data_IF_286341021716
#
_entry.id   IF_286341021716
#
_cell.length_a   1.000
_cell.length_b   1.000
_cell.length_c   1.000
_cell.angle_alpha   90.00
_cell.angle_beta   90.00
_cell.angle_gamma   90.00
#
_symmetry.space_group_name_H-M   'P 1'
#
loop_
_entity.id
_entity.type
_entity.pdbx_description
1 polymer ?
#
# COMPACT_ATOMS: atom_id res chain seq x y z
N UNK A 1 -26.91 49.20 26.16
CA UNK A 1 -26.00 50.22 27.14
C UNK A 1 -24.65 49.14 27.86
N UNK A 2 -23.59 50.27 27.19
CA UNK A 2 -22.41 49.30 27.66
C UNK A 2 -22.05 47.57 27.87
N UNK A 3 -21.06 47.42 27.17
CA UNK A 3 -19.71 47.76 26.71
C UNK A 3 -18.68 46.34 26.49
N UNK A 4 -18.16 46.54 25.91
CA UNK A 4 -17.20 46.28 25.46
C UNK A 4 -15.62 45.54 25.12
N UNK A 5 -15.07 45.16 23.84
CA UNK A 5 -13.75 45.24 23.56
C UNK A 5 -13.34 45.19 22.46
N UNK A 6 -13.10 46.06 22.27
CA UNK A 6 -11.90 46.81 20.92
C UNK A 6 -10.65 46.52 21.38
N UNK A 7 -10.11 46.11 19.96
CA UNK A 7 -8.33 45.64 20.34
C UNK A 7 -7.94 45.96 18.86
N UNK A 8 -7.28 46.99 18.79
CA UNK A 8 -6.78 47.82 18.54
C UNK A 8 -5.34 47.38 17.17
N UNK A 9 -5.50 47.59 16.02
CA UNK A 9 -4.26 46.98 15.27
C UNK A 9 -3.33 48.27 15.03
N UNK A 10 -2.19 48.00 15.01
CA UNK A 10 -0.75 48.95 15.17
C UNK A 10 -0.86 48.91 13.60
N UNK A 11 -0.60 50.10 12.47
CA UNK A 11 -0.18 50.21 11.12
C UNK A 11 1.35 50.06 11.34
N UNK A 12 1.64 49.13 10.56
CA UNK A 12 3.42 49.03 10.32
C UNK A 12 3.47 48.88 9.07
N UNK A 13 3.90 49.73 7.67
CA UNK A 13 4.13 49.81 6.13
C UNK A 13 4.79 47.99 5.64
N UNK A 14 4.08 48.07 4.44
CA UNK A 14 4.29 46.93 3.58
C UNK A 14 6.23 46.76 3.05
N UNK A 15 6.45 45.80 3.55
CA UNK A 15 7.39 45.15 3.14
C UNK A 15 7.84 43.64 2.09
N UNK A 16 7.59 43.26 0.95
CA UNK A 16 7.77 41.88 0.08
C UNK A 16 8.46 41.05 0.99
N UNK A 17 8.22 40.60 1.88
CA UNK A 17 9.21 39.18 2.05
C UNK A 17 8.13 38.23 1.71
N UNK A 18 8.09 37.21 0.52
CA UNK A 18 7.80 36.30 0.23
C UNK A 18 8.44 35.46 0.85
N UNK A 19 7.93 34.85 2.38
CA UNK A 19 8.48 33.65 3.38
C UNK A 19 8.36 32.65 2.08
N UNK A 20 8.94 32.08 1.50
CA UNK A 20 9.00 30.50 0.70
C UNK A 20 8.97 29.78 1.96
N UNK A 21 7.90 29.22 2.51
CA UNK A 21 8.02 28.17 3.39
C UNK A 21 8.26 26.56 2.66
N UNK A 22 9.38 26.30 2.85
CA UNK A 22 9.93 24.80 1.91
C UNK A 22 8.85 23.99 2.21
N UNK A 23 8.38 23.28 1.34
CA UNK A 23 7.44 22.18 1.04
C UNK A 23 7.35 21.49 2.64
N UNK A 24 8.16 20.84 2.98
CA UNK A 24 8.09 19.96 4.44
C UNK A 24 7.69 20.80 5.23
N UNK A 25 7.72 21.95 5.53
CA UNK A 25 6.94 22.78 6.22
C UNK A 25 5.30 22.45 6.56
N UNK A 26 5.17 22.77 5.63
CA UNK A 26 3.18 23.03 4.88
C UNK A 26 2.48 21.39 5.17
N UNK A 27 3.50 20.84 4.95
CA UNK A 27 3.08 18.91 5.31
C UNK A 27 2.94 18.60 6.52
N UNK A 28 4.11 18.63 7.25
CA UNK A 28 4.01 18.87 9.09
C UNK A 28 2.93 19.42 9.69
N UNK A 29 2.49 20.76 9.12
CA UNK A 29 1.69 21.43 10.14
C UNK A 29 0.07 20.88 9.72
N UNK A 30 -0.36 20.48 8.54
CA UNK A 30 -1.90 19.93 7.77
C UNK A 30 -1.93 18.70 8.85
N UNK A 31 -0.99 17.46 8.39
CA UNK A 31 -1.41 16.75 8.82
C UNK A 31 -1.37 16.07 10.19
N UNK A 32 -0.51 17.18 11.21
CA UNK A 32 -0.43 17.06 12.65
C UNK A 32 -1.78 17.38 13.26
N UNK A 33 -2.61 18.49 12.55
CA UNK A 33 -3.74 18.62 12.62
C UNK A 33 -4.90 17.53 12.38
N UNK A 34 -4.75 17.07 11.45
CA UNK A 34 -5.67 15.44 10.53
C UNK A 34 -5.43 14.16 12.29
N UNK A 35 -4.00 14.18 12.62
CA UNK A 35 -3.54 13.32 13.64
C UNK A 35 -3.93 13.70 15.28
N UNK A 36 -4.42 15.39 15.62
CA UNK A 36 -4.81 15.63 16.53
C UNK A 36 -6.40 15.89 16.78
N UNK A 37 -7.10 16.14 15.73
CA UNK A 37 -8.35 15.81 15.81
C UNK A 37 -8.92 14.36 15.51
N UNK A 38 -7.98 13.64 14.51
CA UNK A 38 -8.81 11.93 14.32
C UNK A 38 -8.47 10.96 15.65
N UNK A 39 -9.09 11.15 16.82
CA UNK A 39 -8.71 10.07 17.75
C UNK A 39 -8.71 8.96 17.37
N UNK A 40 -7.30 8.43 16.85
CA UNK A 40 -7.00 7.12 16.17
C UNK A 40 -7.32 5.94 16.95
N UNK A 41 -8.21 5.42 16.12
CA UNK A 41 -8.74 4.39 16.71
C UNK A 41 -7.75 3.56 16.61
N UNK A 42 -6.77 3.55 17.28
CA UNK A 42 -5.99 2.05 17.38
C UNK A 42 -6.35 1.00 18.09
N UNK A 43 -7.87 0.61 17.52
CA UNK A 43 -8.59 -0.60 17.59
C UNK A 43 -7.43 -1.89 16.31
N UNK A 44 -6.40 -2.00 17.37
CA UNK A 44 -5.99 -3.46 16.63
C UNK A 44 -6.72 -3.90 15.93
N UNK A 45 -6.76 -4.34 14.60
CA UNK A 45 -7.46 -5.68 14.21
C UNK A 45 -6.21 -6.90 14.75
N UNK A 46 -6.74 -7.50 16.02
CA UNK A 46 -5.94 -8.46 16.52
C UNK A 46 -6.13 -9.71 15.54
N UNK A 47 -6.00 -9.92 13.90
CA UNK A 47 -5.76 -10.94 13.44
C UNK A 47 -4.31 -11.45 14.51
N UNK A 48 -4.81 -13.00 14.98
CA UNK A 48 -3.43 -13.42 16.24
C UNK A 48 -1.95 -13.23 15.52
N UNK A 49 -2.18 -13.21 14.54
CA UNK A 49 -0.78 -13.66 13.61
C UNK A 49 -0.59 -12.40 12.19
N UNK A 50 -1.56 -11.24 12.43
CA UNK A 50 -1.29 -10.85 11.12
C UNK A 50 -0.88 -9.38 11.59
N UNK A 51 0.20 -8.71 11.36
CA UNK A 51 1.05 -7.35 11.59
C UNK A 51 0.96 -6.41 10.32
N UNK A 52 0.36 -5.38 10.73
CA UNK A 52 0.87 -4.22 9.71
C UNK A 52 2.25 -3.42 10.16
N UNK A 53 3.12 -3.52 9.48
CA UNK A 53 4.43 -2.44 9.96
C UNK A 53 4.54 -1.23 9.66
N UNK A 54 4.73 -0.88 11.01
CA UNK A 54 4.39 0.82 11.27
C UNK A 54 5.34 1.68 10.21
N UNK A 55 4.13 2.49 9.51
CA UNK A 55 4.84 3.42 8.29
C UNK A 55 5.26 3.12 6.98
N UNK A 56 5.02 1.28 7.16
CA UNK A 56 5.10 0.87 5.84
C UNK A 56 4.34 -0.22 4.98
N UNK A 57 3.98 -0.08 3.83
CA UNK A 57 3.12 -0.93 3.10
C UNK A 57 3.61 -2.61 2.84
N UNK A 58 3.96 -3.13 4.08
CA UNK A 58 3.98 -4.78 4.34
C UNK A 58 3.13 -4.94 5.44
N UNK A 59 2.92 -6.42 5.70
CA UNK A 59 1.84 -7.19 6.90
C UNK A 59 3.54 -8.08 7.09
N UNK A 60 3.44 -8.33 8.39
CA UNK A 60 4.58 -9.27 9.10
C UNK A 60 3.10 -10.25 9.56
N UNK A 61 3.44 -11.88 8.99
CA UNK A 61 3.11 -12.94 9.82
C UNK A 61 4.14 -13.30 11.03
N UNK A 62 3.70 -13.43 12.18
CA UNK A 62 4.41 -13.01 13.33
C UNK A 62 4.57 -14.43 13.36
N UNK A 63 3.73 -15.45 13.13
CA UNK A 63 4.46 -16.82 13.93
C UNK A 63 4.68 -17.90 12.59
N UNK A 64 5.00 -17.23 11.44
CA UNK A 64 5.54 -17.51 10.61
C UNK A 64 6.79 -17.10 9.90
N UNK A 65 7.21 -16.14 10.86
CA UNK A 65 8.73 -15.26 10.20
C UNK A 65 8.34 -14.52 8.95
N UNK A 66 7.68 -14.45 8.47
CA UNK A 66 7.43 -13.92 7.09
C UNK A 66 6.67 -12.86 6.66
N UNK A 67 7.87 -11.75 6.09
CA UNK A 67 7.34 -10.37 5.83
C UNK A 67 6.30 -10.77 4.25
N UNK A 68 5.06 -9.46 4.17
CA UNK A 68 4.72 -9.74 2.43
C UNK A 68 4.46 -8.44 2.45
N UNK A 69 5.02 -7.84 1.26
CA UNK A 69 4.99 -6.77 0.51
C UNK A 69 4.48 -6.99 -1.24
N UNK A 70 4.08 -6.00 -1.71
CA UNK A 70 2.68 -6.56 -3.46
C UNK A 70 3.75 -5.25 -3.92
N UNK A 71 3.03 -5.40 -5.12
CA UNK A 71 3.35 -4.52 -6.35
C UNK A 71 4.61 -3.79 -6.76
N UNK A 72 5.43 -4.57 -6.90
CA UNK A 72 6.79 -3.55 -7.05
C UNK A 72 7.09 -2.96 -7.90
N UNK A 73 6.64 -3.44 -9.07
CA UNK A 73 6.71 -2.81 -10.78
C UNK A 73 8.10 -2.51 -10.91
N UNK A 74 9.11 -3.18 -10.52
CA UNK A 74 10.68 -3.09 -11.15
C UNK A 74 10.48 -2.84 -12.72
N UNK A 75 11.30 -1.86 -12.85
CA UNK A 75 11.22 -1.00 -14.35
C UNK A 75 9.99 -0.59 -14.77
N UNK A 76 9.40 0.27 -13.95
CA UNK A 76 8.51 0.93 -14.21
C UNK A 76 8.85 2.27 -15.31
N UNK A 77 10.00 2.85 -14.64
CA UNK A 77 10.85 3.78 -14.99
C UNK A 77 11.02 3.74 -16.62
N UNK A 78 11.64 2.36 -16.94
CA UNK A 78 11.73 2.33 -18.58
C UNK A 78 10.45 2.00 -19.02
N UNK A 79 8.98 1.43 -18.85
CA UNK A 79 7.83 1.28 -19.01
C UNK A 79 7.17 2.93 -19.19
N UNK A 80 7.28 4.27 -18.54
CA UNK A 80 6.88 5.31 -18.69
C UNK A 80 7.69 6.05 -19.88
N UNK A 81 9.01 5.57 -19.41
CA UNK A 81 9.84 6.65 -20.68
C UNK A 81 9.80 6.26 -21.97
N UNK A 82 8.98 5.09 -22.25
CA UNK A 82 8.42 4.29 -23.04
C UNK A 82 7.16 4.61 -24.12
N UNK A 83 6.31 4.56 -22.61
CA UNK A 83 5.13 4.96 -23.15
C UNK A 83 4.47 6.31 -23.05
N UNK A 84 4.82 7.31 -22.44
CA UNK A 84 4.91 8.60 -22.10
C UNK A 84 5.57 9.70 -22.35
N UNK A 85 7.01 9.12 -22.85
CA UNK A 85 8.21 9.78 -23.16
C UNK A 85 8.93 10.48 -22.03
N UNK A 86 8.16 10.32 -20.34
CA UNK A 86 8.68 10.75 -19.47
C UNK A 86 10.29 10.13 -18.70
N UNK A 87 11.25 10.19 -18.94
CA UNK A 87 12.42 9.76 -18.75
C UNK A 87 12.55 10.09 -16.97
N UNK A 88 12.61 8.90 -16.52
CA UNK A 88 12.63 9.43 -14.86
C UNK A 88 14.17 8.52 -14.31
N UNK A 89 15.09 9.57 -13.34
CA UNK A 89 15.99 8.36 -12.88
C UNK A 89 16.05 7.22 -12.43
N UNK A 90 16.79 6.80 -12.74
CA UNK A 90 16.77 4.83 -12.30
C UNK A 90 16.83 5.00 -11.07
N UNK A 91 15.89 5.02 -9.88
CA UNK A 91 15.70 5.45 -7.98
C UNK A 91 14.69 4.29 -7.85
N UNK A 92 14.02 3.40 -8.26
CA UNK A 92 13.21 2.39 -7.77
C UNK A 92 13.46 1.84 -7.02
N UNK A 93 14.34 0.98 -7.60
CA UNK A 93 15.13 -0.32 -7.08
C UNK A 93 15.98 -0.11 -5.70
N UNK A 94 16.39 1.41 -5.30
CA UNK A 94 17.08 1.99 -4.07
C UNK A 94 15.97 2.14 -3.55
N UNK A 95 14.92 2.74 -3.81
CA UNK A 95 13.79 3.64 -2.15
C UNK A 95 13.18 2.07 -2.20
N UNK A 96 12.85 0.64 -2.79
CA UNK A 96 12.87 -0.23 -2.83
C UNK A 96 13.02 -1.41 -2.01
N UNK A 97 14.60 -0.76 -1.83
CA UNK A 97 15.59 -2.05 -1.13
C UNK A 97 15.73 -0.97 0.46
N UNK A 98 15.67 0.48 0.16
CA UNK A 98 15.66 0.82 1.36
C UNK A 98 14.51 0.49 2.77
N UNK A 99 13.23 1.02 1.86
CA UNK A 99 12.18 0.91 2.38
C UNK A 99 11.94 -0.97 3.11
N UNK A 100 12.30 -1.77 2.34
CA UNK A 100 12.02 -3.12 2.77
C UNK A 100 13.27 -3.11 3.89
N UNK A 101 14.49 -2.83 3.76
CA UNK A 101 15.81 -3.39 4.76
C UNK A 101 14.32 -2.20 6.02
N UNK A 102 13.96 -1.15 5.90
CA UNK A 102 12.88 -0.84 6.79
C UNK A 102 12.09 -1.18 7.58
N UNK A 103 11.25 -1.82 7.11
CA UNK A 103 10.31 -2.85 7.17
C UNK A 103 10.54 -3.87 8.02
N UNK A 104 11.62 -4.35 7.37
CA UNK A 104 12.26 -5.76 8.11
C UNK A 104 13.19 -5.18 9.28
N UNK A 105 13.68 -4.39 9.88
CA UNK A 105 13.92 -3.71 11.08
C UNK A 105 12.92 -3.29 11.79
N UNK A 106 11.82 -3.35 11.61
CA UNK A 106 10.68 -2.96 12.63
C UNK A 106 10.16 -4.52 12.66
N UNK A 107 10.59 -5.39 12.31
CA UNK A 107 9.84 -6.83 12.55
C UNK A 107 10.18 -7.51 14.04
N UNK A 108 9.90 -8.00 14.82
CA UNK A 108 10.23 -8.42 16.69
C UNK A 108 10.97 -9.04 16.44
N UNK A 109 11.35 -9.84 15.27
CA UNK A 109 12.08 -11.47 14.93
C UNK A 109 12.73 -11.23 13.49
N UNK A 110 14.10 -12.20 13.45
CA UNK A 110 14.33 -11.94 12.02
C UNK A 110 13.21 -13.31 11.36
N UNK A 111 13.38 -12.55 10.45
CA UNK A 111 12.80 -12.47 9.16
C UNK A 111 13.20 -14.02 8.40
N UNK A 112 12.41 -15.18 8.51
CA UNK A 112 12.30 -16.52 7.29
C UNK A 112 12.77 -16.15 5.77
N UNK A 113 10.67 -15.23 5.54
CA UNK A 113 10.70 -15.82 4.64
C UNK A 113 10.03 -14.27 3.67
N UNK A 114 10.48 -13.89 2.58
CA UNK A 114 9.50 -12.66 2.16
C UNK A 114 8.71 -13.41 0.99
N UNK A 115 7.20 -13.08 1.46
CA UNK A 115 6.18 -12.96 0.76
C UNK A 115 5.64 -11.86 -0.48
N UNK A 116 5.86 -11.81 -1.95
CA UNK A 116 5.66 -11.28 -2.51
C UNK A 116 4.63 -11.49 -3.15
N UNK A 117 3.48 -10.74 -2.95
CA UNK A 117 2.05 -10.74 -3.69
C UNK A 117 1.54 -10.05 -5.06
N UNK A 118 2.60 -10.64 -5.99
CA UNK A 118 2.34 -10.46 -7.43
C UNK A 118 3.05 -9.30 -7.65
N UNK A 119 3.11 -8.95 -9.18
CA UNK A 119 3.61 -7.81 -10.10
C UNK A 119 5.13 -6.98 -9.08
N UNK A 120 6.23 -8.47 -9.02
CA UNK A 120 7.08 -8.13 -8.65
C UNK A 120 7.71 -7.41 -9.96
N UNK A 121 7.60 -7.26 -11.41
CA UNK A 121 7.77 -6.29 -12.25
C UNK A 121 6.98 -5.88 -13.17
N UNK A 122 7.44 -4.79 -13.61
CA UNK A 122 5.97 -3.79 -14.77
C UNK A 122 5.81 -4.91 -16.40
N UNK A 123 6.57 -4.67 -17.31
CA UNK A 123 6.39 -5.77 -18.37
C UNK A 123 7.47 -5.83 -18.98
N UNK A 124 7.80 -7.22 -18.95
CA UNK A 124 9.06 -7.86 -20.00
C UNK A 124 8.47 -7.06 -20.99
N UNK A 125 8.77 -6.39 -21.63
CA UNK A 125 9.19 -6.25 -23.50
C UNK A 125 9.93 -6.97 -23.40
N UNK A 126 10.21 -7.71 -24.63
CA UNK A 126 11.62 -8.32 -25.23
C UNK A 126 13.11 -7.19 -25.08
N UNK A 127 12.57 -5.87 -24.85
CA UNK A 127 13.43 -5.17 -24.77
C UNK A 127 14.14 -4.30 -23.24
N UNK A 128 12.95 -4.63 -22.43
CA UNK A 128 13.31 -3.82 -21.50
C UNK A 128 14.89 -4.59 -20.28
N UNK A 129 16.12 -3.64 -20.76
CA UNK A 129 17.25 -4.26 -19.87
C UNK A 129 17.13 -3.91 -18.88
N UNK A 130 16.37 -2.89 -17.98
CA UNK A 130 16.47 -2.22 -16.48
C UNK A 130 16.01 -3.30 -15.66
N UNK A 131 14.83 -4.21 -16.04
CA UNK A 131 14.18 -5.16 -15.35
C UNK A 131 14.60 -6.40 -15.29
N UNK A 132 15.97 -7.34 -16.55
CA UNK A 132 16.34 -8.16 -16.29
C UNK A 132 17.70 -7.86 -15.95
N UNK A 133 17.99 -6.58 -15.31
CA UNK A 133 19.48 -5.95 -14.42
C UNK A 133 18.69 -6.21 -12.97
N UNK A 134 17.55 -5.41 -12.69
CA UNK A 134 16.76 -4.51 -11.18
C UNK A 134 16.40 -6.10 -10.44
N UNK A 135 15.81 -6.94 -11.39
CA UNK A 135 14.68 -8.11 -10.56
C UNK A 135 16.26 -8.87 -9.91
N UNK A 136 16.95 -9.59 -10.95
CA UNK A 136 18.27 -10.33 -9.96
C UNK A 136 18.54 -9.55 -8.65
N UNK A 137 18.80 -7.99 -9.11
CA UNK A 137 19.44 -7.32 -7.86
C UNK A 137 18.87 -7.60 -7.05
N UNK A 138 17.59 -7.00 -6.77
CA UNK A 138 16.81 -6.88 -5.95
C UNK A 138 16.60 -8.35 -5.14
N UNK A 139 16.94 -9.40 -5.63
CA UNK A 139 16.65 -10.71 -5.04
C UNK A 139 17.56 -11.14 -4.91
N UNK A 140 19.01 -10.71 -5.01
CA UNK A 140 20.36 -11.44 -4.31
C UNK A 140 20.33 -10.22 -3.05
N UNK A 141 19.97 -8.93 -2.91
CA UNK A 141 19.70 -7.89 -2.11
C UNK A 141 18.80 -8.48 -1.14
N UNK A 142 17.40 -8.99 -1.38
CA UNK A 142 16.49 -9.44 -0.48
C UNK A 142 17.19 -10.66 -0.01
N UNK A 143 17.60 -11.65 -0.52
CA UNK A 143 18.32 -13.10 -0.04
C UNK A 143 19.16 -13.15 1.36
N UNK A 144 20.39 -12.00 1.32
CA UNK A 144 20.53 -11.28 2.39
C UNK A 144 20.39 -10.89 3.99
N UNK A 145 18.89 -10.87 3.81
CA UNK A 145 17.88 -10.61 5.16
C UNK A 145 17.29 -11.61 5.51
N UNK A 146 16.67 -12.54 4.50
CA UNK A 146 15.75 -13.78 4.22
C UNK A 146 16.31 -15.23 3.86
N UNK A 147 15.98 -16.48 4.14
CA UNK A 147 16.19 -17.66 3.58
C UNK A 147 15.27 -18.34 2.26
N UNK A 148 14.36 -17.51 2.34
CA UNK A 148 13.20 -17.95 0.93
C UNK A 148 12.39 -16.39 0.54
N UNK A 149 12.10 -16.86 -0.68
CA UNK A 149 11.36 -15.45 -1.53
C UNK A 149 10.07 -16.25 -1.54
N UNK A 150 8.95 -16.30 -1.41
CA UNK A 150 7.52 -16.77 -2.33
C UNK A 150 7.23 -15.68 -3.07
N UNK A 151 7.13 -15.85 -4.39
CA UNK A 151 6.63 -15.10 -5.51
C UNK A 151 4.70 -15.33 -5.77
N UNK A 152 3.79 -15.28 -5.34
CA UNK A 152 2.69 -15.03 -5.56
C UNK A 152 2.45 -14.44 -7.05
N UNK A 153 2.02 -15.48 -8.36
CA UNK A 153 1.87 -14.29 -8.92
C UNK A 153 1.02 -13.13 -9.70
N UNK A 154 1.28 -11.79 -10.33
CA UNK A 154 0.18 -11.06 -10.49
C UNK A 154 -0.18 -10.89 -12.18
N UNK A 155 -0.51 -10.09 -12.90
CA UNK A 155 -1.14 -10.34 -14.20
C UNK A 155 0.36 -9.77 -14.62
N UNK A 156 0.91 -8.86 -14.35
CA UNK A 156 2.49 -8.18 -14.97
C UNK A 156 3.61 -9.49 -14.76
N UNK A 157 3.74 -10.74 -13.82
CA UNK A 157 4.47 -11.34 -14.08
C UNK A 157 4.36 -12.68 -14.80
N UNK A 158 4.14 -12.83 -16.28
CA UNK A 158 4.13 -13.55 -16.93
C UNK A 158 5.58 -14.49 -17.49
N UNK A 159 6.83 -13.68 -17.98
CA UNK A 159 7.61 -14.14 -17.88
C UNK A 159 8.78 -13.85 -16.51
N UNK A 160 9.64 -15.03 -16.01
CA UNK A 160 10.23 -14.96 -15.21
C UNK A 160 11.50 -16.08 -15.33
N UNK A 161 11.66 -15.65 -16.37
CA UNK A 161 13.27 -16.80 -16.61
C UNK A 161 14.16 -16.23 -15.95
N UNK A 162 14.49 -14.83 -15.98
CA UNK A 162 15.73 -14.84 -14.61
C UNK A 162 15.69 -15.22 -13.44
N UNK A 163 14.07 -15.58 -12.83
CA UNK A 163 14.61 -15.99 -11.32
C UNK A 163 14.86 -17.55 -11.29
N UNK A 164 14.78 -18.06 -12.63
CA UNK A 164 15.26 -19.99 -12.28
C UNK A 164 16.34 -19.76 -12.17
N UNK A 165 17.22 -18.78 -11.85
CA UNK A 165 18.67 -18.96 -11.05
C UNK A 165 18.92 -19.05 -10.00
N UNK A 166 17.83 -18.78 -9.30
CA UNK A 166 17.68 -18.84 -7.66
C UNK A 166 17.17 -19.91 -7.13
N UNK A 167 17.51 -20.77 -6.62
CA UNK A 167 16.82 -21.94 -5.62
C UNK A 167 16.04 -21.62 -4.66
N UNK A 168 16.31 -20.34 -3.88
CA UNK A 168 15.45 -19.68 -2.73
C UNK A 168 13.99 -19.39 -3.29
N UNK A 169 13.93 -19.34 -4.67
CA UNK A 169 12.29 -18.77 -5.03
C UNK A 169 11.43 -19.43 -5.28
N UNK A 170 10.17 -19.68 -4.63
CA UNK A 170 8.91 -20.25 -5.10
C UNK A 170 8.38 -19.10 -5.72
N UNK A 171 7.40 -19.97 -6.60
CA UNK A 171 6.76 -18.86 -7.47
C UNK A 171 5.39 -20.02 -7.75
N UNK A 172 4.54 -19.36 -7.19
CA UNK A 172 2.73 -20.00 -7.01
C UNK A 172 1.82 -18.65 -7.50
N UNK A 173 0.49 -19.77 -8.06
CA UNK A 173 -0.03 -18.94 -8.36
C UNK A 173 -1.14 -18.18 -6.88
N UNK A 174 -1.29 -19.02 -6.38
CA UNK A 174 -1.70 -18.44 -5.20
C UNK A 174 -1.13 -19.90 -4.10
N UNK A 175 -0.99 -18.93 -2.64
CA UNK A 175 -0.63 -19.50 -1.31
C UNK A 175 -1.40 -19.66 -0.33
N UNK A 176 -1.41 -20.68 0.63
CA UNK A 176 -1.84 -20.59 1.74
C UNK A 176 -1.24 -20.78 3.02
N UNK A 177 -0.48 -19.95 4.10
CA UNK A 177 0.17 -19.89 4.60
C UNK A 177 -0.67 -20.00 5.98
N UNK A 178 -0.86 -20.64 7.15
CA UNK A 178 -1.47 -20.46 8.23
C UNK A 178 -2.99 -20.44 7.92
N UNK A 179 -4.25 -19.48 8.84
CA UNK A 179 -5.13 -19.50 8.62
C UNK A 179 -5.08 -18.06 7.23
N UNK A 180 -4.11 -17.85 6.12
CA UNK A 180 -4.00 -16.88 5.32
C UNK A 180 -3.82 -17.36 4.23
N UNK A 181 -4.64 -17.21 3.27
CA UNK A 181 -5.10 -17.39 1.70
C UNK A 181 -4.35 -16.05 1.22
N UNK A 182 -3.22 -16.00 0.23
CA UNK A 182 -2.28 -14.74 -0.28
C UNK A 182 -2.83 -14.73 -2.38
N UNK A 183 -3.42 -14.05 -2.60
CA UNK A 183 -3.95 -14.12 -4.11
C UNK A 183 -3.43 -12.91 -4.80
N UNK A 184 -3.02 -12.39 -5.65
CA UNK A 184 -2.65 -10.79 -6.29
C UNK A 184 -3.95 -10.19 -6.22
N UNK A 185 -5.23 -10.83 -6.88
CA UNK A 185 -6.65 -10.27 -7.16
C UNK A 185 -7.25 -9.52 -8.39
N UNK A 186 -6.16 -9.92 -9.44
CA UNK A 186 -6.43 -10.11 -10.38
C UNK A 186 -7.36 -10.65 -11.37
N UNK A 187 -7.48 -12.01 -10.42
CA UNK A 187 -8.57 -13.26 -11.80
C UNK A 187 -9.57 -13.37 -11.41
N UNK A 188 -9.93 -13.24 -12.14
CA UNK A 188 -12.06 -13.45 -12.09
C UNK A 188 -12.26 -14.12 -11.52
N UNK A 189 -11.52 -15.47 -11.52
CA UNK A 189 -12.28 -16.83 -10.76
C UNK A 189 -11.81 -16.91 -9.12
N UNK A 190 -11.62 -15.44 -8.75
CA UNK A 190 -11.00 -15.76 -7.37
C UNK A 190 -12.51 -16.16 -6.57
N UNK A 191 -13.58 -16.26 -6.50
CA UNK A 191 -14.46 -17.07 -6.31
C UNK A 191 -14.02 -18.56 -5.74
N UNK A 192 -13.91 -19.36 -6.61
CA UNK A 192 -13.38 -21.06 -6.60
C UNK A 192 -12.17 -20.50 -6.00
N UNK A 193 -10.97 -20.53 -6.37
CA UNK A 193 -9.58 -19.97 -5.62
C UNK A 193 -10.05 -19.92 -4.01
N UNK A 194 -11.20 -18.53 -3.52
CA UNK A 194 -11.05 -18.74 -2.48
C UNK A 194 -12.01 -20.09 -1.59
N UNK A 195 -13.10 -20.50 -2.23
CA UNK A 195 -13.48 -21.56 -1.98
C UNK A 195 -12.94 -22.63 -1.63
N UNK A 196 -11.73 -23.26 -2.58
CA UNK A 196 -10.95 -24.40 -2.27
C UNK A 196 -9.61 -24.25 -0.76
N UNK A 197 -9.64 -22.87 -0.62
CA UNK A 197 -9.14 -22.60 0.57
C UNK A 197 -10.11 -22.16 1.76
N UNK A 198 -10.82 -23.40 2.46
CA UNK A 198 -11.60 -23.54 3.23
C UNK A 198 -10.90 -23.15 4.45
N UNK A 199 -9.89 -23.55 5.06
CA UNK A 199 -9.77 -23.68 6.39
C UNK A 199 -8.79 -22.01 6.86
N UNK A 200 -8.70 -21.41 5.75
CA UNK A 200 -8.11 -19.80 5.58
C UNK A 200 -9.32 -18.96 6.40
N UNK A 201 -8.94 -17.94 7.74
CA UNK A 201 -9.74 -16.98 7.94
C UNK A 201 -9.37 -15.89 7.44
N UNK A 202 -8.43 -15.71 6.62
CA UNK A 202 -7.98 -14.34 6.20
C UNK A 202 -7.59 -14.22 4.99
N UNK A 203 -7.48 -13.09 4.15
CA UNK A 203 -7.56 -13.39 2.33
C UNK A 203 -6.59 -11.99 2.11
N UNK A 204 -5.64 -12.14 1.71
CA UNK A 204 -4.71 -10.62 1.85
C UNK A 204 -4.44 -10.99 0.20
N UNK A 205 -4.92 -9.70 -0.23
CA UNK A 205 -5.12 -9.47 -1.70
C UNK A 205 -4.17 -7.86 -2.17
N UNK A 206 -3.69 -7.83 -3.37
CA UNK A 206 -2.79 -6.69 -4.14
C UNK A 206 -3.73 -5.97 -4.77
N UNK A 207 -3.03 -5.77 -6.25
CA UNK A 207 -3.72 -5.36 -7.80
C UNK A 207 -3.98 -3.77 -7.66
N UNK A 208 -4.83 -3.27 -6.45
CA UNK A 208 -5.54 -2.29 -6.55
C UNK A 208 -4.96 -1.00 -6.28
N UNK A 209 -3.86 -1.06 -5.26
CA UNK A 209 -2.87 -0.61 -4.75
C UNK A 209 -3.47 1.05 -4.26
N UNK A 210 -4.66 0.50 -3.10
CA UNK A 210 -5.52 1.81 -2.55
C UNK A 210 -4.28 2.62 -2.12
N UNK A 211 -4.75 4.17 -2.00
CA UNK A 211 -4.48 4.98 -1.21
C UNK A 211 -5.53 5.96 -0.91
N UNK A 212 -5.35 6.67 -0.05
CA UNK A 212 -6.23 7.54 0.56
C UNK A 212 -5.60 9.60 -0.39
N UNK A 213 -6.66 10.17 -0.30
CA UNK A 213 -6.50 11.68 -0.78
C UNK A 213 -7.23 12.18 0.50
N UNK A 214 -6.37 13.32 1.14
CA UNK A 214 -6.90 13.50 2.31
C UNK A 214 -6.69 15.09 2.08
N UNK A 215 -7.35 15.97 2.04
CA UNK A 215 -7.17 17.44 2.10
C UNK A 215 -7.53 18.39 2.82
N UNK A 216 -7.47 19.89 2.21
CA UNK A 216 -7.98 20.79 3.26
C UNK A 216 -8.83 21.99 2.61
N UNK A 217 -9.82 22.22 3.53
CA UNK A 217 -10.34 23.71 2.72
C UNK A 217 -10.18 24.73 1.93
N UNK A 218 -8.75 24.51 1.89
CA UNK A 218 -8.32 25.57 1.20
C UNK A 218 -7.33 24.92 -0.41
N UNK A 219 -7.48 23.66 -0.34
CA UNK A 219 -7.27 23.11 -1.42
C UNK A 219 -5.69 22.03 -1.58
N UNK A 220 -4.87 21.79 -0.53
CA UNK A 220 -3.92 21.26 -0.23
C UNK A 220 -4.25 20.03 -0.06
N UNK A 221 -3.55 19.01 -0.49
CA UNK A 221 -3.87 17.56 -0.81
C UNK A 221 -2.72 16.36 -0.47
N UNK A 222 -3.10 15.62 0.13
CA UNK A 222 -1.51 14.68 0.36
C UNK A 222 -2.43 13.39 0.16
N UNK A 223 -1.34 12.31 -0.43
CA UNK A 223 -1.55 10.84 -1.09
C UNK A 223 -1.08 10.60 -0.20
N UNK A 224 -1.81 9.09 0.64
CA UNK A 224 -1.24 8.09 1.41
C UNK A 224 -1.41 6.66 1.09
N UNK A 225 0.00 5.69 1.08
CA UNK A 225 -0.82 4.60 0.49
C UNK A 225 -1.48 4.05 2.17
N UNK A 226 -2.53 3.21 1.39
CA UNK A 226 -3.24 2.61 3.05
C UNK A 226 -3.96 1.12 2.29
N UNK A 227 -4.29 0.46 3.61
CA UNK A 227 -4.64 -0.91 3.57
C UNK A 227 -6.04 -0.76 3.61
N UNK A 228 -6.91 -1.40 3.06
CA UNK A 228 -8.31 -1.65 3.39
C UNK A 228 -8.52 -3.08 3.85
N UNK A 229 -9.45 -2.77 5.30
CA UNK A 229 -9.48 -4.03 6.07
C UNK A 229 -11.16 -4.25 5.80
N UNK A 230 -11.42 -5.25 5.74
CA UNK A 230 -13.31 -5.74 6.02
C UNK A 230 -13.22 -6.97 5.61
N UNK A 231 -14.67 -7.33 4.84
CA UNK A 231 -15.08 -8.94 5.15
C UNK A 231 -15.31 -9.20 3.85
N UNK A 232 -14.85 -9.94 3.26
CA UNK A 232 -15.56 -11.20 1.98
C UNK A 232 -16.68 -11.72 2.46
N UNK A 233 -17.90 -11.96 1.76
CA UNK A 233 -19.20 -12.18 2.38
C UNK A 233 -19.82 -13.21 1.36
N UNK A 234 -19.53 -14.53 1.78
CA UNK A 234 -19.28 -15.77 0.78
C UNK A 234 -21.08 -16.38 1.56
N UNK A 235 -21.53 -17.50 0.60
CA UNK A 235 -23.04 -18.06 1.00
C UNK A 235 -22.25 -19.24 1.98
N UNK A 236 -22.86 -18.84 3.28
CA UNK A 236 -22.72 -19.32 4.45
C UNK A 236 -21.95 -18.97 5.35
N UNK A 237 -20.43 -18.34 5.05
CA UNK A 237 -19.70 -17.83 6.26
C UNK A 237 -18.96 -16.46 5.44
N UNK A 238 -17.99 -16.09 6.36
CA UNK A 238 -17.25 -14.96 5.50
C UNK A 238 -16.18 -15.13 6.02
N UNK A 239 -14.99 -13.99 5.20
CA UNK A 239 -14.08 -14.23 5.57
C UNK A 239 -13.09 -12.64 5.60
N UNK A 240 -12.02 -12.56 6.52
CA UNK A 240 -11.30 -11.54 6.44
C UNK A 240 -11.25 -10.84 5.23
N UNK A 241 -10.42 -9.83 4.81
CA UNK A 241 -10.16 -9.35 3.41
C UNK A 241 -9.32 -8.12 3.71
N UNK A 242 -8.17 -8.31 3.68
CA UNK A 242 -7.23 -7.09 3.54
C UNK A 242 -6.56 -6.78 2.05
N UNK A 243 -6.91 -6.18 1.74
CA UNK A 243 -6.01 -5.20 0.26
C UNK A 243 -4.76 -4.48 0.77
N UNK A 244 -3.96 -4.72 0.26
CA UNK A 244 -2.41 -4.30 0.43
C UNK A 244 -2.55 -3.25 -0.48
N UNK A 245 -1.61 -2.15 -0.12
CA UNK A 245 -1.23 -0.89 -1.16
C UNK A 245 -0.06 -1.32 -2.19
N UNK A 246 0.43 -0.42 -2.92
CA UNK A 246 1.48 -1.00 -3.72
C UNK A 246 2.87 0.06 -2.86
N UNK A 247 3.65 -1.63 -3.11
CA UNK A 247 5.33 -1.14 -2.36
C UNK A 247 5.77 -0.19 -2.89
N UNK A 248 5.73 -0.54 -4.89
CA UNK A 248 6.95 0.85 -5.44
C UNK A 248 6.07 2.17 -4.96
N UNK A 249 7.39 2.68 -4.97
CA UNK A 249 7.02 4.48 -5.00
C UNK A 249 6.63 5.34 -5.82
N UNK A 250 6.35 4.24 -7.38
CA UNK A 250 6.11 5.10 -8.51
C UNK A 250 4.89 4.73 -9.11
N UNK A 251 4.15 3.30 -8.46
CA UNK A 251 3.13 2.69 -8.97
C UNK A 251 1.66 3.68 -8.50
N UNK A 252 0.93 3.85 -9.96
CA UNK A 252 -0.54 4.15 -9.12
C UNK A 252 -1.46 3.62 -8.34
N UNK A 253 -2.46 4.33 -8.47
CA UNK A 253 -3.54 2.99 -7.75
C UNK A 253 -4.98 3.63 -7.97
N UNK A 254 -5.65 3.15 -7.19
CA UNK A 254 -7.23 3.69 -6.56
C UNK A 254 -7.53 4.87 -5.32
N UNK A 255 -7.70 5.83 -5.75
CA UNK A 255 -8.35 6.59 -4.66
C UNK A 255 -9.66 6.29 -3.62
N UNK A 256 -9.25 5.82 -2.39
CA UNK A 256 -10.57 4.87 -2.49
C UNK A 256 -11.30 5.59 -1.92
N UNK A 257 -11.36 6.62 -1.22
CA UNK A 257 -12.51 7.87 -0.63
C UNK A 257 -13.46 8.38 -1.72
N UNK A 258 -12.60 8.56 -3.02
CA UNK A 258 -13.07 9.18 -3.98
C UNK A 258 -13.35 8.71 -5.36
N UNK A 259 -13.02 7.59 -5.32
CA UNK A 259 -13.27 6.40 -6.54
C UNK A 259 -15.05 5.64 -6.33
N UNK A 260 -15.30 5.66 -7.73
CA UNK A 260 -16.59 4.75 -7.70
C UNK A 260 -16.04 3.29 -7.73
N UNK A 261 -17.06 2.41 -7.48
CA UNK A 261 -17.33 0.75 -7.87
C UNK A 261 -16.56 0.42 -9.06
N UNK A 262 -16.72 1.19 -9.60
CA UNK A 262 -16.70 1.42 -10.95
C UNK A 262 -15.36 1.52 -11.51
N UNK A 263 -14.40 1.85 -10.66
CA UNK A 263 -12.65 2.11 -10.99
C UNK A 263 -12.20 1.90 -10.38
N UNK A 264 -12.97 0.78 -9.13
CA UNK A 264 -11.61 -0.56 -8.63
C UNK A 264 -10.88 -1.06 -9.88
N UNK A 265 -9.76 -1.73 -9.74
CA UNK A 265 -9.10 -2.50 -11.30
C UNK A 265 -9.32 -3.90 -10.38
N UNK A 266 -9.43 -4.37 -9.47
CA UNK A 266 -9.73 -5.71 -8.73
C UNK A 266 -10.70 -6.91 -8.98
N UNK A 267 -11.27 -7.76 -9.65
CA UNK A 267 -12.36 -8.20 -9.29
C UNK A 267 -13.08 -8.19 -8.19
N UNK A 268 -12.23 -8.43 -7.01
CA UNK A 268 -12.73 -9.10 -5.95
C UNK A 268 -13.52 -7.42 -4.95
N UNK A 269 -12.80 -6.46 -5.35
CA UNK A 269 -13.49 -5.89 -4.78
C UNK A 269 -14.66 -4.75 -5.79
N UNK A 270 -14.66 -5.10 -6.91
CA UNK A 270 -15.84 -4.52 -8.10
C UNK A 270 -17.18 -6.25 -7.43
N UNK A 271 -17.06 -6.84 -7.03
CA UNK A 271 -17.77 -8.24 -6.47
C UNK A 271 -18.89 -7.50 -5.50
N UNK A 272 -20.14 -8.24 -5.21
CA UNK A 272 -21.57 -7.79 -4.62
C UNK A 272 -20.69 -8.49 -2.99
N UNK A 273 -19.58 -9.28 -3.24
CA UNK A 273 -19.42 -10.02 -2.02
C UNK A 273 -18.36 -9.11 -1.23
N UNK A 274 -18.30 -7.80 -1.78
CA UNK A 274 -17.57 -7.00 -0.51
C UNK A 274 -17.99 -5.86 -0.54
N UNK A 275 -18.48 -4.89 0.26
CA UNK A 275 -18.32 -3.42 0.60
C UNK A 275 -17.81 -2.92 0.94
N UNK A 276 -17.14 -2.19 -0.23
CA UNK A 276 -15.72 -1.36 -0.19
C UNK A 276 -16.07 -0.38 1.16
N UNK A 277 -17.45 0.21 0.81
CA UNK A 277 -17.70 1.86 1.72
C UNK A 277 -17.72 1.07 3.44
N UNK A 278 -17.97 -0.22 3.62
CA UNK A 278 -18.26 -0.70 5.33
C UNK A 278 -16.51 -1.23 5.69
N UNK A 279 -15.27 -1.27 4.45
CA UNK A 279 -13.97 -1.03 4.97
C UNK A 279 -13.32 0.12 5.55
N UNK A 280 -12.78 -0.30 6.62
CA UNK A 280 -11.65 0.15 7.63
C UNK A 280 -10.27 0.43 6.75
N UNK A 281 -9.88 1.67 6.96
CA UNK A 281 -8.76 2.38 6.41
C UNK A 281 -7.82 2.23 7.03
N UNK A 282 -5.82 1.55 7.05
CA UNK A 282 -4.94 2.13 7.61
C UNK A 282 -4.15 2.68 6.67
N UNK A 283 -3.92 3.50 6.98
CA UNK A 283 -2.70 4.67 6.08
C UNK A 283 -1.11 4.72 6.64
N UNK A 284 -0.68 4.53 5.66
CA UNK A 284 0.80 4.20 6.04
C UNK A 284 2.02 5.35 5.51
N UNK A 285 2.69 5.99 6.05
CA UNK A 285 3.60 6.64 5.98
C UNK A 285 4.65 6.56 6.83
N UNK A 286 6.12 6.70 6.18
CA UNK A 286 7.16 6.60 6.64
C UNK A 286 7.78 7.55 7.85
N UNK A 287 7.40 8.51 7.65
CA UNK A 287 7.63 9.81 8.46
C UNK A 287 6.20 9.64 9.92
N UNK A 288 5.05 9.76 9.16
CA UNK A 288 4.02 9.75 10.01
C UNK A 288 3.87 8.69 10.60
N UNK A 289 3.86 7.38 10.35
CA UNK A 289 4.06 6.03 10.59
C UNK A 289 2.37 5.34 10.50
N UNK A 290 1.66 5.25 10.77
CA UNK A 290 0.23 4.47 10.45
C UNK A 290 -1.00 5.45 11.37
N UNK A 291 -1.49 5.24 9.95
CA UNK A 291 -3.25 5.97 10.03
C UNK A 291 -4.26 4.93 10.49
N UNK A 292 -4.72 5.07 11.49
CA UNK A 292 -6.38 4.14 11.62
C UNK A 292 -7.60 5.10 11.23
N UNK A 293 -8.24 4.81 10.49
CA UNK A 293 -9.63 5.37 9.77
C UNK A 293 -10.34 4.24 9.76
N UNK A 294 -12.23 4.63 10.83
CA UNK A 294 -13.06 4.06 10.75
C UNK A 294 -13.50 3.47 9.24
N UNK A 295 -14.58 3.23 9.08
CA UNK A 295 -14.98 2.45 7.64
C UNK A 295 -15.16 3.85 7.00
N UNK A 296 -14.76 3.73 5.53
CA UNK A 296 -14.73 4.53 4.48
C UNK A 296 -16.16 5.43 4.71
N UNK A 297 -17.68 4.75 4.55
CA UNK A 297 -18.76 5.59 4.31
C UNK A 297 -19.18 6.74 5.60
N UNK A 298 -18.77 6.40 6.81
CA UNK A 298 -17.96 7.16 7.97
C UNK A 298 -17.64 8.64 8.06
N UNK A 299 -16.58 8.75 6.45
CA UNK A 299 -15.76 9.93 6.49
C UNK A 299 -15.35 10.22 4.89
N UNK A 300 -15.58 9.68 3.92
CA UNK A 300 -14.92 10.08 2.48
C UNK A 300 -15.86 11.38 1.87
N UNK A 301 -17.08 11.43 2.73
CA UNK A 301 -17.94 12.70 2.40
C UNK A 301 -16.74 14.12 2.50
N UNK A 302 -16.01 14.19 3.84
CA UNK A 302 -15.38 14.60 4.04
C UNK A 302 -13.79 15.13 4.03
N UNK A 303 -13.26 14.40 3.40
CA UNK A 303 -12.06 13.55 3.61
C UNK A 303 -11.08 14.18 2.56
N UNK A 304 -11.62 15.26 1.36
CA UNK A 304 -10.83 16.47 0.81
C UNK A 304 -11.09 18.15 1.58
N UNK A 305 -11.76 17.74 2.59
CA UNK A 305 -12.16 19.23 3.67
C UNK A 305 -11.56 18.71 4.90
N UNK A 306 -11.02 18.28 5.33
CA UNK A 306 -10.40 17.79 6.88
C UNK A 306 -9.56 18.85 7.69
#
# INVERSE_FOLDING_TARGET
MALGLQLSLPNARAEKNRIVFPLALIRSNFLFYVVFNIKILLTKYPMHNIEIIEGYPAIYLRDEDALCIADLHLGYEEALAASSGIALPSRQLKEVEHKLKAAISKCKRKIARLIINGDLKHVFSESSKQEWKEVPVFVEFTLNFVEEIILVRGNHDTFLGPLKRFSNIKIVNELCMDDVLFIHGHNKDFLSIIRKAKETKNVIVAHEHPFLILGDCVGARVRLPCFLMGKLRLRGYEKNLIVMPAFSPLAGGTAVNVASKEEFLSPILKSAEVNHDGMEVCAVDEEIGTLGFPELRKWKAVSLCL
#
